data_IF_157221608547
#
_entry.id   IF_157221608547
#
_cell.length_a   1.000
_cell.length_b   1.000
_cell.length_c   1.000
_cell.angle_alpha   90.00
_cell.angle_beta   90.00
_cell.angle_gamma   90.00
#
_symmetry.space_group_name_H-M   'P 1'
#
loop_
_entity.id
_entity.type
_entity.pdbx_description
1 polymer ?
#
# COMPACT_ATOMS: atom_id res chain seq x y z
N UNK A 1 10.14 -15.54 -1.83
CA UNK A 1 9.38 -16.52 -2.80
C UNK A 1 9.99 -16.01 -4.58
N UNK A 2 10.23 -17.12 -5.14
CA UNK A 2 9.53 -16.64 -6.71
C UNK A 2 8.71 -17.37 -7.06
N UNK A 3 8.20 -16.09 -7.80
CA UNK A 3 6.91 -16.97 -8.94
C UNK A 3 7.50 -16.14 -10.42
N UNK A 4 7.52 -17.11 -11.30
CA UNK A 4 8.30 -17.12 -12.67
C UNK A 4 9.72 -16.41 -12.39
N UNK A 5 9.97 -15.29 -12.86
CA UNK A 5 11.30 -15.01 -13.28
C UNK A 5 11.22 -13.36 -11.84
N UNK A 6 10.31 -13.52 -10.86
CA UNK A 6 10.01 -12.31 -10.35
C UNK A 6 10.89 -13.06 -8.91
N UNK A 7 11.57 -12.61 -8.39
CA UNK A 7 12.21 -12.18 -7.01
C UNK A 7 10.66 -11.60 -5.80
N UNK A 8 10.31 -12.08 -5.10
CA UNK A 8 9.07 -11.56 -4.11
C UNK A 8 9.74 -11.64 -2.78
N UNK A 9 9.46 -10.23 -2.05
CA UNK A 9 9.83 -10.22 -0.32
C UNK A 9 8.32 -9.21 -0.14
N UNK A 10 7.85 -10.19 0.80
CA UNK A 10 6.89 -9.39 1.74
C UNK A 10 7.64 -8.25 2.66
N UNK A 11 6.96 -6.73 2.26
CA UNK A 11 7.35 -5.68 3.61
C UNK A 11 7.12 -5.48 4.33
N UNK A 12 6.32 -5.72 5.67
CA UNK A 12 6.35 -5.24 6.72
C UNK A 12 6.75 -3.81 7.61
N UNK A 13 6.56 -2.70 6.85
CA UNK A 13 6.73 -1.24 7.56
C UNK A 13 6.17 -0.62 8.56
N UNK A 14 5.68 -1.47 9.61
CA UNK A 14 5.18 -0.93 10.81
C UNK A 14 3.83 -2.40 10.99
N UNK A 15 3.20 -2.26 12.40
CA UNK A 15 1.84 -2.27 12.61
C UNK A 15 1.09 -1.17 13.53
N UNK A 16 -0.14 -0.90 13.44
CA UNK A 16 -0.92 0.53 14.30
C UNK A 16 -2.17 -0.16 14.36
N UNK A 17 -2.93 0.66 14.81
CA UNK A 17 -4.47 0.05 15.14
C UNK A 17 -5.02 1.41 14.50
N UNK A 18 -6.65 1.07 13.76
CA UNK A 18 -7.39 1.80 13.35
C UNK A 18 -8.57 1.24 13.82
N UNK A 19 -9.62 2.79 14.07
CA UNK A 19 -11.06 2.53 14.20
C UNK A 19 -11.65 1.44 13.46
N UNK A 20 -12.61 0.32 13.77
CA UNK A 20 -13.00 -0.03 13.17
C UNK A 20 -14.66 0.03 12.17
N UNK A 21 -15.11 1.28 12.55
CA UNK A 21 -16.37 1.95 11.88
C UNK A 21 -15.36 2.69 11.18
N UNK A 22 -14.08 3.19 10.95
CA UNK A 22 -13.43 3.51 9.70
C UNK A 22 -13.06 2.53 8.94
N UNK A 23 -12.43 1.55 9.37
CA UNK A 23 -12.42 0.23 8.65
C UNK A 23 -13.21 -0.21 7.54
N UNK A 24 -14.50 -0.02 8.15
CA UNK A 24 -15.82 -1.27 7.88
C UNK A 24 -16.82 -0.58 7.39
N UNK A 25 -17.06 1.32 7.27
CA UNK A 25 -17.64 1.89 6.81
C UNK A 25 -19.10 1.87 7.23
N UNK A 26 -20.28 1.10 6.41
CA UNK A 26 -21.38 1.43 6.72
C UNK A 26 -21.96 -0.39 7.05
N UNK A 27 -20.82 -1.41 6.70
CA UNK A 27 -21.20 -2.35 7.40
C UNK A 27 -21.27 -2.22 9.02
N UNK A 28 -22.50 -3.14 9.17
CA UNK A 28 -22.60 -3.35 10.88
C UNK A 28 -21.94 -4.10 11.19
N UNK A 29 -21.74 -3.60 12.99
CA UNK A 29 -20.29 -4.13 13.67
C UNK A 29 -20.84 -5.59 14.14
N UNK A 30 -21.72 -5.69 14.41
CA UNK A 30 -22.06 -7.30 14.14
C UNK A 30 -21.76 -8.20 13.36
N UNK A 31 -21.52 -7.38 12.11
CA UNK A 31 -21.12 -8.15 11.00
C UNK A 31 -19.46 -8.65 10.82
N UNK A 32 -18.63 -7.40 10.69
CA UNK A 32 -17.07 -7.12 10.84
C UNK A 32 -16.09 -7.75 11.77
N UNK A 33 -16.90 -7.42 13.65
CA UNK A 33 -15.75 -8.20 14.24
C UNK A 33 -15.80 -9.47 14.51
N UNK A 34 -17.18 -10.17 14.31
CA UNK A 34 -16.50 -11.12 13.79
C UNK A 34 -15.49 -12.35 13.02
N UNK A 35 -14.78 -11.20 12.06
CA UNK A 35 -13.96 -11.25 11.13
C UNK A 35 -12.78 -10.89 11.54
N UNK A 36 -12.83 -9.43 11.98
CA UNK A 36 -11.64 -8.72 12.34
C UNK A 36 -12.07 -8.22 14.13
N UNK A 37 -11.64 -8.74 15.01
CA UNK A 37 -12.01 -8.38 16.90
C UNK A 37 -11.50 -6.67 16.84
N UNK A 38 -12.15 -6.64 17.43
CA UNK A 38 -12.02 -4.91 18.06
C UNK A 38 -11.91 -4.79 19.27
N UNK A 39 -10.85 -3.93 19.99
CA UNK A 39 -10.60 -3.86 21.59
C UNK A 39 -11.99 -3.09 22.16
N UNK A 40 -11.62 -2.85 23.55
CA UNK A 40 -12.78 -2.28 23.93
C UNK A 40 -12.73 -0.82 23.59
N UNK A 41 -11.94 0.00 22.89
CA UNK A 41 -11.99 1.42 21.94
C UNK A 41 -12.09 1.14 20.42
N UNK A 42 -12.72 0.05 20.18
CA UNK A 42 -13.09 -0.13 18.64
C UNK A 42 -11.89 -0.24 17.43
N UNK A 43 -10.61 -0.55 18.44
CA UNK A 43 -9.69 -0.48 17.52
C UNK A 43 -9.48 -1.92 16.80
N UNK A 44 -8.90 -1.98 15.66
CA UNK A 44 -8.45 -3.10 15.18
C UNK A 44 -7.11 -3.09 14.53
N UNK A 45 -6.53 -4.18 14.76
CA UNK A 45 -5.01 -4.58 14.36
C UNK A 45 -4.92 -4.60 12.45
N UNK A 46 -3.79 -3.74 12.16
CA UNK A 46 -3.77 -3.22 10.89
C UNK A 46 -2.21 -3.54 10.74
N UNK A 47 -1.74 -3.97 9.89
CA UNK A 47 -0.16 -3.70 9.10
C UNK A 47 0.25 -2.68 8.02
N UNK A 48 1.23 -2.37 7.73
CA UNK A 48 1.33 -1.73 6.94
C UNK A 48 2.28 -2.27 5.96
N UNK A 49 1.39 -3.33 4.72
CA UNK A 49 2.48 -4.25 3.88
C UNK A 49 2.58 -3.47 2.56
N UNK A 50 3.76 -4.05 2.55
CA UNK A 50 4.17 -3.54 0.91
C UNK A 50 5.01 -4.74 0.49
N UNK A 51 5.72 -4.76 -0.70
CA UNK A 51 6.70 -5.67 -1.24
C UNK A 51 8.03 -5.09 -1.52
N UNK A 52 9.21 -6.01 -1.78
CA UNK A 52 10.17 -5.64 -2.18
C UNK A 52 10.65 -6.73 -3.41
N UNK A 53 10.55 -6.38 -4.57
CA UNK A 53 10.59 -7.13 -5.82
C UNK A 53 12.09 -7.03 -6.13
N UNK A 54 12.30 -8.08 -6.82
CA UNK A 54 13.79 -8.09 -8.42
C UNK A 54 12.53 -8.50 -9.72
N UNK A 55 13.32 -7.67 -10.61
CA UNK A 55 12.16 -7.64 -11.82
C UNK A 55 13.29 -7.25 -12.81
N UNK A 56 13.42 -8.16 -13.63
CA UNK A 56 14.49 -8.02 -14.53
C UNK A 56 16.13 -7.50 -13.94
N UNK A 57 16.17 -7.98 -13.03
CA UNK A 57 17.57 -7.55 -12.04
C UNK A 57 17.47 -6.16 -11.65
N UNK A 58 16.38 -5.41 -11.04
CA UNK A 58 15.83 -4.08 -10.71
C UNK A 58 14.95 -4.33 -9.65
N UNK A 59 15.50 -3.32 -8.60
CA UNK A 59 14.69 -3.21 -7.08
C UNK A 59 13.82 -2.70 -7.08
N UNK A 60 12.55 -3.33 -6.93
CA UNK A 60 11.22 -2.51 -6.93
C UNK A 60 11.11 -2.34 -5.15
N UNK A 61 10.71 -0.79 -4.90
CA UNK A 61 9.71 -0.91 -3.36
C UNK A 61 8.22 -0.66 -3.77
N UNK A 62 7.44 -1.64 -3.37
CA UNK A 62 6.37 -1.00 -3.37
C UNK A 62 5.70 -0.70 -1.83
N UNK A 63 5.17 0.55 -1.62
CA UNK A 63 4.71 0.91 -0.23
C UNK A 63 5.30 1.14 0.49
N UNK A 64 5.38 2.44 1.33
CA UNK A 64 6.71 2.37 2.43
C UNK A 64 6.12 2.76 3.59
N UNK A 65 5.38 2.38 4.25
CA UNK A 65 4.34 2.67 5.46
C UNK A 65 4.28 4.09 6.09
N UNK A 66 4.21 4.08 7.44
CA UNK A 66 4.23 5.30 8.11
C UNK A 66 5.47 6.11 8.40
N UNK A 67 6.40 5.25 8.34
CA UNK A 67 7.93 5.91 8.39
C UNK A 67 8.38 6.22 9.75
N UNK A 68 9.34 7.02 10.19
CA UNK A 68 9.53 7.24 11.55
C UNK A 68 9.11 8.47 11.77
N UNK A 69 8.44 9.73 11.26
CA UNK A 69 8.53 11.31 11.62
C UNK A 69 7.06 10.97 11.91
N UNK A 70 6.05 10.32 12.42
CA UNK A 70 4.90 10.19 12.63
C UNK A 70 5.15 10.78 14.55
N UNK A 71 4.57 12.61 14.86
CA UNK A 71 4.19 12.84 16.39
C UNK A 71 4.01 12.06 17.27
N UNK A 72 5.01 11.63 18.40
CA UNK A 72 4.21 11.30 19.30
C UNK A 72 3.29 10.64 20.03
N UNK A 73 2.28 12.05 19.37
CA UNK A 73 0.95 12.21 20.20
C UNK A 73 0.13 11.10 18.90
N UNK A 74 0.33 11.66 17.91
CA UNK A 74 -0.35 10.63 16.49
C UNK A 74 0.02 8.84 16.49
N UNK A 75 1.45 8.96 16.68
CA UNK A 75 2.06 7.22 16.99
C UNK A 75 1.36 6.99 18.25
N UNK A 76 1.07 7.26 19.73
CA UNK A 76 0.38 6.95 20.48
C UNK A 76 -0.94 6.80 20.08
N UNK A 77 -1.78 7.22 19.72
CA UNK A 77 -3.34 7.47 19.46
C UNK A 77 -3.72 6.45 18.49
N UNK A 78 -2.67 6.04 17.07
CA UNK A 78 -2.73 4.61 16.23
C UNK A 78 -2.11 3.81 17.24
N UNK A 79 -1.31 3.64 17.99
CA UNK A 79 -0.56 2.59 18.76
C UNK A 79 0.51 2.38 17.98
N UNK A 80 0.92 2.56 17.47
CA UNK A 80 1.93 2.53 16.12
C UNK A 80 3.35 1.53 17.10
N UNK A 81 3.70 0.35 16.32
CA UNK A 81 4.56 -0.24 16.66
C UNK A 81 5.49 -0.39 15.03
N UNK A 82 6.93 -0.79 15.50
CA UNK A 82 8.35 -0.40 14.50
C UNK A 82 7.95 -0.12 13.46
N UNK A 83 7.81 1.45 13.59
CA UNK A 83 8.40 2.48 12.60
C UNK A 83 9.25 2.22 11.81
N UNK A 84 10.37 1.65 11.69
CA UNK A 84 11.18 1.15 11.24
C UNK A 84 11.51 0.24 10.63
N UNK A 85 10.25 -0.46 10.27
CA UNK A 85 10.37 -1.57 9.69
C UNK A 85 10.36 -1.96 7.99
N UNK A 86 10.23 -0.52 7.47
CA UNK A 86 10.98 -0.41 6.04
C UNK A 86 12.13 -0.45 5.86
N UNK A 87 12.91 0.27 6.91
CA UNK A 87 14.40 0.24 6.69
C UNK A 87 15.23 -1.81 7.19
N UNK A 88 14.48 -1.92 8.12
CA UNK A 88 14.86 -3.07 8.64
C UNK A 88 14.41 -4.44 7.23
N UNK A 89 13.47 -4.04 6.74
CA UNK A 89 13.11 -5.19 5.92
C UNK A 89 14.09 -5.07 4.75
N UNK A 90 14.37 -4.37 4.15
CA UNK A 90 15.80 -3.81 3.17
C UNK A 90 16.98 -4.19 3.68
N UNK A 91 17.37 -4.14 5.10
CA UNK A 91 18.60 -4.41 5.57
C UNK A 91 18.76 -6.37 5.98
N UNK A 92 17.30 -6.53 5.92
CA UNK A 92 17.17 -8.06 6.06
C UNK A 92 17.91 -8.81 4.60
N UNK A 93 17.65 -8.17 3.62
CA UNK A 93 17.91 -8.39 2.40
C UNK A 93 18.80 -8.02 1.51
N UNK A 94 19.82 -7.62 2.26
CA UNK A 94 21.48 -6.62 2.26
C UNK A 94 21.22 -5.64 1.24
N UNK A 95 19.55 -5.11 1.04
CA UNK A 95 19.46 -4.05 0.30
C UNK A 95 19.31 -2.41 0.94
N UNK A 96 20.26 -1.45 0.17
CA UNK A 96 20.26 -0.46 0.65
C UNK A 96 19.31 0.68 0.09
N UNK A 97 18.99 1.17 0.62
CA UNK A 97 18.14 1.76 0.21
C UNK A 97 18.04 2.78 -1.16
N UNK A 98 20.06 3.57 -1.44
CA UNK A 98 20.23 3.79 -3.00
C UNK A 98 20.41 2.55 -3.97
N UNK A 99 20.33 1.52 -3.18
CA UNK A 99 19.99 0.21 -4.55
C UNK A 99 18.85 0.07 -4.78
N UNK A 100 17.62 1.17 -4.61
CA UNK A 100 16.60 0.76 -5.26
C UNK A 100 16.07 1.34 -6.27
N UNK A 101 16.02 0.46 -7.68
CA UNK A 101 15.78 1.81 -8.78
C UNK A 101 14.35 2.14 -8.62
N UNK A 102 12.92 1.34 -7.70
CA UNK A 102 11.66 2.14 -7.89
C UNK A 102 11.35 2.28 -6.84
N UNK A 103 10.39 2.94 -6.69
CA UNK A 103 9.04 2.92 -5.47
C UNK A 103 7.95 3.53 -6.15
N UNK A 104 6.81 2.63 -5.43
CA UNK A 104 5.52 2.74 -5.97
C UNK A 104 5.08 2.84 -4.82
N UNK A 105 3.91 4.05 -4.32
CA UNK A 105 3.14 3.87 -4.12
C UNK A 105 1.60 3.81 -4.01
N UNK A 106 0.77 2.65 -3.54
CA UNK A 106 -0.67 3.11 -4.39
C UNK A 106 -1.09 4.72 -3.94
N UNK A 107 -1.22 5.05 -3.32
CA UNK A 107 -1.86 6.77 -3.15
C UNK A 107 -0.58 7.24 -1.62
N UNK A 108 -1.39 8.40 -1.62
CA UNK A 108 -0.19 9.10 -0.66
C UNK A 108 -0.59 9.54 0.84
N UNK A 109 -1.80 8.58 1.62
CA UNK A 109 -2.34 8.69 2.54
C UNK A 109 -0.90 8.29 3.56
N UNK A 110 -0.78 9.16 4.90
CA UNK A 110 0.60 9.09 5.78
C UNK A 110 1.34 7.64 5.70
N UNK A 111 0.14 5.96 5.84
CA UNK A 111 0.26 4.93 6.20
C UNK A 111 0.75 4.19 5.19
N UNK A 112 1.11 5.02 4.16
CA UNK A 112 1.77 4.74 2.45
C UNK A 112 2.56 5.23 2.46
N UNK A 113 2.74 6.80 2.36
CA UNK A 113 3.96 7.23 1.92
C UNK A 113 4.38 7.54 2.81
N UNK A 114 4.30 7.54 4.07
CA UNK A 114 5.28 7.96 5.36
C UNK A 114 6.82 7.62 5.18
N UNK A 115 7.33 6.69 4.58
CA UNK A 115 8.71 6.12 4.36
C UNK A 115 9.19 6.91 3.50
N UNK A 116 9.06 7.66 2.06
CA UNK A 116 9.10 8.22 1.13
C UNK A 116 10.36 9.11 1.94
N UNK A 117 10.19 9.99 2.85
CA UNK A 117 11.36 10.50 3.10
C UNK A 117 11.43 9.88 4.38
N UNK A 118 12.86 10.97 5.00
CA UNK A 118 12.71 10.37 6.54
C UNK A 118 13.75 11.79 7.29
N UNK A 119 13.99 11.73 8.69
CA UNK A 119 15.41 12.79 8.93
C UNK A 119 16.23 13.08 9.17
N UNK A 120 17.31 13.37 8.60
CA UNK A 120 18.65 13.14 8.61
C UNK A 120 19.38 13.36 10.11
N UNK A 121 20.23 12.94 10.09
CA UNK A 121 21.17 13.16 11.31
C UNK A 121 21.09 14.34 12.21
N UNK A 122 20.93 15.45 11.55
CA UNK A 122 20.69 17.39 11.91
C UNK A 122 18.89 17.64 11.99
N UNK A 123 18.35 16.56 11.87
CA UNK A 123 16.50 16.61 12.02
C UNK A 123 16.16 17.26 10.63
N UNK A 124 17.03 17.28 9.50
CA UNK A 124 16.62 18.12 8.09
C UNK A 124 15.63 16.97 7.39
N UNK A 125 14.84 17.23 6.70
CA UNK A 125 13.96 16.57 5.75
C UNK A 125 14.33 15.54 4.70
N UNK A 126 14.97 14.25 4.20
CA UNK A 126 15.41 14.23 3.26
C UNK A 126 15.16 12.87 2.41
N UNK A 127 15.05 12.59 1.33
CA UNK A 127 14.30 11.53 0.45
C UNK A 127 15.38 10.07 1.01
N UNK A 128 14.48 8.93 1.63
CA UNK A 128 14.85 7.44 1.50
C UNK A 128 15.34 6.76 0.49
N UNK A 129 15.11 7.37 -0.25
CA UNK A 129 15.20 6.42 -2.10
C UNK A 129 15.62 7.69 -3.10
N UNK A 130 17.07 7.94 -3.08
CA UNK A 130 17.42 9.31 -3.32
C UNK A 130 17.67 9.20 -4.79
N UNK A 131 18.08 7.59 -5.36
CA UNK A 131 18.25 7.37 -6.86
C UNK A 131 17.08 6.47 -7.39
N UNK A 132 15.99 5.93 -6.38
CA UNK A 132 15.12 5.50 -7.28
C UNK A 132 14.17 6.46 -7.94
N UNK A 133 13.35 6.03 -9.10
CA UNK A 133 11.59 6.82 -9.78
C UNK A 133 10.93 6.40 -8.84
N UNK A 134 10.26 7.54 -8.55
CA UNK A 134 8.71 7.46 -8.02
C UNK A 134 7.65 7.70 -8.79
N UNK A 135 6.95 6.76 -8.49
CA UNK A 135 5.70 6.51 -10.07
C UNK A 135 4.67 7.03 -9.26
N UNK A 136 3.39 8.15 -9.37
CA UNK A 136 2.40 8.48 -8.42
C UNK A 136 1.67 8.99 -9.58
N UNK A 137 0.20 8.95 -9.56
CA UNK A 137 -0.83 9.41 -10.50
C UNK A 137 -0.69 10.79 -10.15
N UNK A 138 -0.49 11.12 -11.81
CA UNK A 138 -0.78 13.51 -11.54
C UNK A 138 -2.06 13.44 -10.43
N UNK A 139 -2.86 12.72 -10.67
CA UNK A 139 -4.51 12.96 -9.82
C UNK A 139 -4.36 12.84 -8.28
N UNK A 140 -3.77 11.90 -8.00
CA UNK A 140 -3.22 11.90 -6.56
C UNK A 140 -2.57 12.96 -6.25
N UNK A 141 -1.15 13.30 -6.65
CA UNK A 141 -0.34 14.40 -6.51
C UNK A 141 -1.34 15.64 -6.04
N UNK A 142 -2.09 16.29 -7.21
CA UNK A 142 -2.99 17.43 -7.10
C UNK A 142 -3.88 17.47 -5.62
N UNK A 143 -4.50 15.94 -5.83
CA UNK A 143 -5.54 15.88 -4.68
C UNK A 143 -4.44 16.17 -3.05
N UNK A 144 -3.60 15.50 -3.32
CA UNK A 144 -2.86 15.40 -1.82
C UNK A 144 -2.30 16.76 -1.29
N UNK A 145 -2.29 17.67 -2.44
CA UNK A 145 -1.24 19.04 -2.18
C UNK A 145 -2.48 19.63 -2.05
N UNK A 146 -3.78 19.78 -2.04
CA UNK A 146 -5.09 20.60 -2.24
C UNK A 146 -6.30 19.21 -1.72
N UNK A 147 -6.34 18.72 -0.83
CA UNK A 147 -7.31 17.85 -0.29
C UNK A 147 -8.46 18.02 0.54
N UNK A 148 -9.78 17.84 0.08
CA UNK A 148 -10.78 18.14 0.77
C UNK A 148 -10.39 18.33 2.53
N UNK A 149 -11.49 18.84 2.86
CA UNK A 149 -11.73 19.16 4.11
C UNK A 149 -11.88 17.48 5.02
N UNK A 150 -12.66 16.71 4.56
CA UNK A 150 -12.40 15.35 5.20
C UNK A 150 -11.28 14.38 4.73
N UNK A 151 -10.53 14.54 3.88
CA UNK A 151 -9.00 13.61 3.27
C UNK A 151 -8.05 14.32 3.71
N UNK A 152 -7.57 15.84 4.41
CA UNK A 152 -6.93 16.60 4.48
C UNK A 152 -5.72 16.05 5.88
N UNK A 153 -6.50 15.48 7.00
CA UNK A 153 -5.75 14.57 7.87
C UNK A 153 -5.10 13.30 7.63
N UNK A 154 -5.46 12.95 5.82
CA UNK A 154 -4.58 11.89 5.56
C UNK A 154 -3.26 12.16 4.55
N UNK A 155 -3.67 13.31 4.85
CA UNK A 155 -2.35 13.77 3.63
C UNK A 155 -0.80 14.48 4.55
N UNK A 156 0.20 14.03 4.38
CA UNK A 156 1.29 14.67 5.59
C UNK A 156 2.15 14.84 4.13
N UNK A 157 2.26 16.44 4.13
CA UNK A 157 2.69 17.48 2.53
C UNK A 157 4.81 16.53 3.01
N UNK A 158 4.95 16.80 4.14
CA UNK A 158 6.72 16.17 4.45
C UNK A 158 6.73 15.27 3.89
N UNK A 159 5.63 13.69 3.93
CA UNK A 159 6.22 12.75 3.14
C UNK A 159 6.20 12.62 2.36
N UNK A 160 5.78 13.18 1.00
CA UNK A 160 5.34 13.81 -0.70
C UNK A 160 6.09 14.62 -1.24
N UNK A 161 6.22 15.93 -0.82
CA UNK A 161 6.40 17.61 -1.33
C UNK A 161 8.23 16.96 -1.74
N UNK A 162 9.20 16.62 -1.49
CA UNK A 162 10.43 16.94 -1.48
C UNK A 162 10.92 15.91 -2.51
N UNK A 163 9.71 14.74 -2.82
CA UNK A 163 10.03 14.14 -4.42
C UNK A 163 10.03 15.54 -4.97
N UNK A 164 9.39 16.42 -5.07
CA UNK A 164 9.37 17.17 -6.36
C UNK A 164 10.26 18.44 -6.17
N UNK A 165 10.96 18.77 -4.95
CA UNK A 165 11.65 19.74 -4.61
C UNK A 165 13.18 19.83 -5.57
N UNK A 166 12.78 19.70 -6.88
CA UNK A 166 14.28 19.59 -7.66
C UNK A 166 14.79 18.59 -7.68
N UNK A 167 15.07 17.20 -7.36
CA UNK A 167 15.12 16.24 -7.45
C UNK A 167 14.91 15.09 -8.96
N UNK A 168 13.98 15.87 -9.57
CA UNK A 168 13.75 14.70 -10.92
C UNK A 168 13.19 13.66 -10.75
N UNK A 169 13.04 13.34 -9.35
CA UNK A 169 12.86 11.55 -9.44
C UNK A 169 11.82 10.92 -9.47
N UNK A 170 10.38 12.07 -8.89
CA UNK A 170 9.02 11.74 -9.46
C UNK A 170 8.62 11.68 -10.97
N UNK A 171 7.57 10.77 -11.44
CA UNK A 171 7.39 10.38 -12.83
C UNK A 171 5.64 10.44 -12.53
N UNK A 172 5.28 11.42 -12.98
CA UNK A 172 3.47 11.35 -12.71
C UNK A 172 2.41 10.62 -14.21
N UNK A 173 1.99 10.11 -13.64
CA UNK A 173 1.37 9.34 -14.38
C UNK A 173 -0.12 9.56 -14.43
N UNK A 174 -0.66 9.08 -15.94
CA UNK A 174 -2.19 9.43 -16.15
C UNK A 174 -3.07 8.33 -16.56
N UNK A 175 -3.43 7.70 -15.68
CA UNK A 175 -3.89 6.46 -16.07
C UNK A 175 -2.96 5.30 -16.14
N UNK A 176 -3.65 4.04 -16.54
CA UNK A 176 -2.60 2.75 -16.70
C UNK A 176 -0.92 2.77 -17.30
N UNK A 177 -0.36 2.45 -17.01
CA UNK A 177 1.23 2.54 -17.78
C UNK A 177 2.10 1.34 -17.29
N UNK A 178 2.82 0.77 -18.43
CA UNK A 178 3.97 -0.16 -17.93
C UNK A 178 5.31 0.74 -17.77
N UNK A 179 5.18 1.15 -16.31
CA UNK A 179 7.02 1.85 -16.03
C UNK A 179 8.00 1.52 -16.26
N UNK A 180 8.33 0.19 -16.09
CA UNK A 180 9.35 -0.89 -15.90
C UNK A 180 8.62 -2.06 -17.11
N UNK A 181 10.02 -2.55 -17.62
CA UNK A 181 9.35 -4.04 -17.89
C UNK A 181 8.92 -5.05 -17.10
N UNK A 182 7.66 -5.69 -17.12
CA UNK A 182 6.90 -6.28 -16.08
C UNK A 182 6.24 -5.76 -14.96
N UNK A 183 6.38 -4.40 -15.03
CA UNK A 183 6.03 -3.67 -13.52
C UNK A 183 4.76 -2.37 -14.12
N UNK A 184 3.55 -2.93 -14.14
CA UNK A 184 2.33 -2.10 -14.34
C UNK A 184 1.95 -1.49 -13.37
N UNK A 185 1.33 -0.02 -13.73
CA UNK A 185 0.47 0.45 -12.90
C UNK A 185 -0.94 0.62 -13.28
N UNK A 186 -2.15 0.15 -12.24
CA UNK A 186 -3.17 0.57 -12.72
C UNK A 186 -3.97 1.36 -12.18
N UNK A 187 -4.49 2.41 -12.60
CA UNK A 187 -4.97 3.66 -12.49
C UNK A 187 -6.94 2.91 -11.58
N UNK A 188 -6.75 2.75 -10.37
CA UNK A 188 -8.17 2.65 -9.90
C UNK A 188 -9.15 3.55 -9.32
N UNK A 189 -8.73 4.77 -8.52
CA UNK A 189 -9.08 5.58 -7.85
C UNK A 189 -10.30 5.05 -6.75
N UNK A 190 -11.33 5.95 -6.59
CA UNK A 190 -12.25 5.58 -5.57
C UNK A 190 -11.55 5.44 -4.06
N UNK A 191 -10.76 5.48 -3.56
CA UNK A 191 -10.17 5.39 -2.00
C UNK A 191 -9.83 6.71 -2.25
N UNK A 192 -9.16 7.30 -2.96
CA UNK A 192 -8.08 8.65 -3.27
C UNK A 192 -8.46 8.77 -5.12
N UNK A 193 -8.70 9.53 -5.50
CA UNK A 193 -8.58 10.29 -6.73
C UNK A 193 -7.75 9.15 -7.55
N UNK A 194 -6.32 9.22 -7.47
CA UNK A 194 -5.20 8.84 -8.08
C UNK A 194 -4.69 7.19 -7.54
N UNK A 195 -5.75 6.90 -6.65
CA UNK A 195 -5.51 5.30 -6.65
C UNK A 195 -5.17 4.66 -7.15
N UNK A 196 -3.91 3.78 -6.90
CA UNK A 196 -3.31 2.33 -8.23
C UNK A 196 -2.93 1.29 -7.59
N UNK A 197 -2.94 0.44 -8.43
CA UNK A 197 -2.80 -1.15 -7.77
C UNK A 197 -1.44 -1.26 -8.97
N UNK A 198 -0.61 -2.31 -7.70
CA UNK A 198 0.79 -2.65 -8.70
C UNK A 198 0.81 -4.09 -9.22
N UNK A 199 0.69 -4.16 -10.83
CA UNK A 199 0.79 -5.72 -10.74
C UNK A 199 2.19 -5.73 -11.86
N UNK A 200 2.52 -6.97 -10.73
CA UNK A 200 4.23 -7.50 -11.45
C UNK A 200 3.83 -8.53 -12.29
N UNK A 201 4.67 -8.59 -13.75
CA UNK A 201 4.26 -9.83 -14.15
C UNK A 201 5.56 -10.52 -14.55
N UNK A 202 5.37 -12.14 -14.85
CA UNK A 202 6.22 -12.40 -15.38
C UNK A 202 5.47 -13.86 -16.49
N UNK A 203 5.48 -13.99 -17.87
CA UNK A 203 4.93 -14.34 -18.45
C UNK A 203 3.33 -14.29 -17.99
N UNK A 204 2.38 -15.72 -17.86
CA UNK A 204 1.26 -15.32 -17.24
C UNK A 204 1.13 -15.41 -16.07
N UNK A 205 2.20 -15.46 -15.32
CA UNK A 205 1.85 -15.66 -13.62
C UNK A 205 2.11 -13.89 -13.44
N UNK A 206 1.55 -13.70 -12.41
CA UNK A 206 1.10 -12.05 -11.69
C UNK A 206 1.17 -12.14 -10.48
N UNK A 207 1.54 -11.07 -10.00
CA UNK A 207 1.15 -10.28 -8.19
C UNK A 207 1.13 -9.37 -8.50
N UNK A 208 0.22 -8.30 -7.65
CA UNK A 208 -0.99 -7.41 -8.11
C UNK A 208 -0.87 -6.94 -6.33
N UNK A 209 -0.17 -5.93 -5.68
CA UNK A 209 -0.32 -5.27 -4.49
C UNK A 209 -1.49 -4.51 -4.14
N UNK A 210 -2.62 -4.59 -3.59
CA UNK A 210 -3.72 -4.05 -3.71
C UNK A 210 -4.31 -2.23 -3.34
N UNK A 211 -3.02 -2.08 -2.28
CA UNK A 211 -3.33 -0.40 -1.97
C UNK A 211 -4.67 -1.20 -0.87
N UNK A 212 -5.23 0.08 -0.90
CA UNK A 212 -6.57 0.45 -0.18
C UNK A 212 -7.91 0.19 -0.63
N UNK A 213 -7.74 -0.35 -2.07
CA UNK A 213 -8.50 -1.02 -2.66
C UNK A 213 -9.20 -2.32 -2.30
N UNK A 214 -7.95 -3.28 -1.53
CA UNK A 214 -8.62 -4.13 -1.11
C UNK A 214 -7.32 -4.55 0.52
N UNK A 215 -7.62 -3.63 1.77
CA UNK A 215 -7.13 -3.43 3.08
C UNK A 215 -6.51 -5.13 3.70
N UNK A 216 -7.82 -5.71 3.72
CA UNK A 216 -8.13 -6.81 4.51
C UNK A 216 -8.66 -8.00 4.14
N UNK A 217 -8.14 -9.00 4.13
CA UNK A 217 -9.51 -10.36 4.02
C UNK A 217 -10.84 -10.09 4.01
N UNK A 218 -11.29 -9.33 5.40
CA UNK A 218 -12.70 -9.09 5.15
C UNK A 218 -13.16 -8.06 4.01
N UNK A 219 -12.36 -7.29 3.42
CA UNK A 219 -12.30 -6.63 2.28
C UNK A 219 -12.45 -7.45 0.90
N UNK A 220 -12.49 -8.27 0.92
CA UNK A 220 -12.30 -9.78 -0.39
C UNK A 220 -14.10 -9.62 -0.39
N UNK A 221 -14.95 -9.29 0.22
CA UNK A 221 -16.44 -8.83 -0.24
C UNK A 221 -16.52 -7.53 -0.76
N UNK A 222 -16.65 -7.70 -2.15
CA UNK A 222 -16.91 -6.82 -2.96
C UNK A 222 -17.72 -5.29 -1.67
N UNK A 223 -19.14 -5.81 -1.41
CA UNK A 223 -19.79 -4.30 -1.02
C UNK A 223 -18.88 -4.26 0.43
N UNK A 224 -17.93 -4.92 1.00
CA UNK A 224 -17.15 -4.05 2.17
C UNK A 224 -16.34 -3.17 1.79
N UNK A 225 -16.34 -1.58 1.95
CA UNK A 225 -15.54 -0.46 1.67
C UNK A 225 -15.22 0.19 3.25
N UNK A 226 -14.39 1.04 2.97
CA UNK A 226 -14.12 1.80 3.87
C UNK A 226 -14.35 3.51 4.10
N UNK A 227 -15.58 3.91 5.73
CA UNK A 227 -15.79 5.08 5.21
C UNK A 227 -14.67 6.45 4.64
N UNK A 228 -13.37 5.87 4.93
CA UNK A 228 -12.37 7.09 4.29
C UNK A 228 -12.31 6.71 2.69
N UNK A 229 -13.32 5.81 1.90
CA UNK A 229 -13.40 5.88 0.19
C UNK A 229 -13.95 7.26 -0.01
N UNK A 230 -13.51 7.78 -0.95
CA UNK A 230 -13.91 8.73 -1.65
C UNK A 230 -15.36 9.04 -2.43
N UNK A 231 -14.58 7.75 -3.44
CA UNK A 231 -15.99 6.82 -3.89
C UNK A 231 -16.09 5.61 -4.12
N UNK A 232 -17.23 4.87 -2.72
CA UNK A 232 -16.63 3.70 -2.86
C UNK A 232 -18.03 2.64 -4.10
N UNK A 233 -18.40 3.49 -4.37
CA UNK A 233 -19.38 2.65 -5.93
C UNK A 233 -18.12 2.21 -6.69
N UNK A 234 -17.26 3.32 -6.99
CA UNK A 234 -16.15 2.96 -7.89
C UNK A 234 -15.02 2.11 -7.20
N UNK A 235 -14.69 1.78 -6.10
CA UNK A 235 -13.92 0.54 -5.60
C UNK A 235 -14.76 -0.68 -5.59
N UNK A 236 -16.45 -1.18 -5.29
CA UNK A 236 -16.62 -1.81 -5.44
C UNK A 236 -16.42 -2.31 -7.28
N UNK A 237 -16.68 -1.40 -7.67
CA UNK A 237 -16.55 -1.68 -9.51
C UNK A 237 -14.74 -2.31 -9.62
N UNK A 238 -14.03 -2.20 -9.15
CA UNK A 238 -12.59 -1.83 -9.25
C UNK A 238 -12.32 -3.35 -8.75
N UNK A 239 -12.96 -3.70 -7.34
CA UNK A 239 -12.52 -4.56 -6.70
C UNK A 239 -13.42 -6.06 -7.30
N UNK A 240 -14.32 -5.78 -8.06
CA UNK A 240 -15.18 -6.63 -8.99
C UNK A 240 -14.04 -7.17 -9.85
N UNK A 241 -13.94 -6.07 -10.80
CA UNK A 241 -12.45 -6.10 -12.04
C UNK A 241 -11.59 -7.31 -11.60
N UNK A 242 -10.47 -6.81 -9.86
CA UNK A 242 -9.27 -7.32 -9.79
C UNK A 242 -9.61 -8.95 -9.38
N UNK A 243 -10.77 -9.16 -8.71
CA UNK A 243 -11.37 -10.12 -8.29
C UNK A 243 -11.83 -11.33 -8.92
N UNK A 244 -12.19 -10.87 -10.59
CA UNK A 244 -12.19 -11.43 -11.64
C UNK A 244 -11.07 -11.98 -12.30
N UNK A 245 -10.24 -11.46 -12.51
CA UNK A 245 -8.93 -11.20 -12.74
C UNK A 245 -7.81 -11.94 -12.26
N UNK A 246 -7.88 -12.21 -11.12
CA UNK A 246 -6.97 -12.77 -9.87
C UNK A 246 -7.38 -14.12 -9.66
N UNK A 247 -9.01 -14.41 -9.91
CA UNK A 247 -9.25 -15.76 -9.74
C UNK A 247 -9.10 -16.25 -11.71
N UNK A 248 -9.63 -15.96 -12.47
CA UNK A 248 -8.93 -16.53 -13.87
C UNK A 248 -7.66 -16.83 -13.82
N UNK A 249 -6.78 -16.00 -13.98
CA UNK A 249 -5.43 -16.14 -13.96
C UNK A 249 -4.49 -16.53 -12.87
N UNK A 250 -5.10 -16.73 -11.59
CA UNK A 250 -4.48 -16.89 -10.35
C UNK A 250 -3.27 -16.08 -9.86
N UNK A 251 -3.69 -14.79 -9.82
CA UNK A 251 -2.81 -13.59 -9.44
C UNK A 251 -2.67 -13.84 -7.71
N UNK A 252 -1.12 -13.64 -7.63
CA UNK A 252 -1.16 -13.56 -5.91
C UNK A 252 -1.29 -12.52 -6.01
N UNK A 253 -2.06 -12.35 -4.83
CA UNK A 253 -2.51 -11.00 -4.45
C UNK A 253 -1.91 -10.37 -3.07
N UNK A 254 -1.16 -9.12 -2.49
CA UNK A 254 -1.18 -8.64 -1.21
C UNK A 254 -1.81 -8.03 -0.89
N UNK A 255 -1.82 -8.34 0.51
CA UNK A 255 -3.29 -6.44 0.99
C UNK A 255 -2.47 -5.83 2.22
N UNK A 256 -2.44 -4.62 1.36
CA UNK A 256 -1.52 -3.66 2.42
C UNK A 256 -1.54 -3.56 4.09
N UNK A 257 -3.01 -3.89 4.95
CA UNK A 257 -3.60 -3.59 6.23
C UNK A 257 -3.66 -5.18 6.61
N UNK A 258 -3.20 -6.30 6.14
CA UNK A 258 -3.40 -7.54 6.59
C UNK A 258 -2.47 -7.78 7.76
N UNK A 259 -3.25 -7.80 9.00
CA UNK A 259 -1.62 -8.34 10.01
C UNK A 259 -1.20 -9.45 10.21
N UNK A 260 -2.33 -10.52 9.23
CA UNK A 260 -2.07 -11.85 9.85
C UNK A 260 -1.20 -12.62 8.32
N UNK A 261 -2.81 -13.11 7.34
CA UNK A 261 -1.49 -13.61 6.25
C UNK A 261 -1.58 -12.36 5.16
N UNK A 262 -0.86 -11.30 5.00
CA UNK A 262 -1.24 -10.59 4.14
C UNK A 262 -1.02 -11.03 2.40
N UNK A 263 -0.54 -12.12 2.43
CA UNK A 263 -0.57 -13.07 0.72
C UNK A 263 -1.03 -14.10 0.58
N UNK A 264 -1.79 -13.86 -0.83
CA UNK A 264 -2.71 -15.06 -1.59
C UNK A 264 -3.49 -15.18 -2.45
N UNK A 265 -4.26 -16.12 -2.94
CA UNK A 265 -4.40 -16.04 -3.66
C UNK A 265 -6.30 -16.19 -3.45
N UNK A 266 -7.32 -15.83 -4.76
CA UNK A 266 -8.88 -16.08 -4.82
C UNK A 266 -8.89 -17.37 -5.05
N UNK A 267 -9.44 -18.15 -4.78
CA UNK A 267 -9.89 -19.64 -5.12
C UNK A 267 -11.26 -19.52 -5.62
N UNK A 268 -12.09 -19.76 -6.10
CA UNK A 268 -13.47 -20.46 -6.49
C UNK A 268 -14.35 -19.90 -5.13
N UNK A 269 -15.45 -19.11 -6.04
CA UNK A 269 -16.43 -18.07 -4.99
C UNK A 269 -15.83 -16.95 -4.20
N UNK A 270 -14.29 -16.04 -4.35
CA UNK A 270 -13.32 -15.89 -3.70
C UNK A 270 -13.17 -15.70 -2.43
N UNK A 271 -12.89 -17.22 -2.07
CA UNK A 271 -12.36 -17.81 -1.07
C UNK A 271 -10.70 -17.35 -0.76
N UNK A 272 -10.23 -17.11 0.50
CA UNK A 272 -9.04 -16.51 0.06
C UNK A 272 -8.07 -17.72 0.70
N UNK A 273 -7.30 -18.13 -0.40
CA UNK A 273 -6.43 -19.07 -0.06
C UNK A 273 -4.83 -18.46 0.45
N UNK A 274 -4.11 -18.37 1.69
CA UNK A 274 -3.35 -17.67 1.94
C UNK A 274 -2.10 -18.12 1.35
N UNK A 275 -0.59 -17.31 1.26
CA UNK A 275 0.66 -18.18 0.68
C UNK A 275 2.07 -17.60 1.68
N UNK A 276 1.88 -19.07 2.29
CA UNK A 276 3.03 -18.98 3.59
C UNK A 276 4.40 -19.13 2.91
N UNK A 277 4.42 -19.17 1.82
CA UNK A 277 6.07 -18.57 1.13
C UNK A 277 6.28 -16.98 1.10
N UNK A 278 5.34 -16.33 1.50
CA UNK A 278 5.09 -14.96 1.29
C UNK A 278 4.69 -14.26 2.42
N UNK A 279 5.56 -15.07 3.33
CA UNK A 279 4.56 -14.21 4.96
C UNK A 279 5.69 -13.62 6.12
#
# INVERSE_FOLDING_TARGET
MILGDLELHLLVAGHWKADGGLMFGVVPKVLWEKKRPADKNNMIDMACVGLIARVNGRVIVCETGIGTKLSEKRAMQVVLREPEGLLHSLKRLGIRPEEVDAVVTTHLHWDHAGGLTRRDEQGGLELTFKNARHFIQQTEWDFALHPDQRSESAFVKDDFTPLADGNQVVEFLDGDAEVLPGVHLRHVGGHTPGSQVLVLRSGELACAVTGDLVCQTPHLRVPWTMSADIDPLRVMQEKARLFEEAERHRWLLVLSHEPDQPAGYLEDGGRWRPEPRLS
#
